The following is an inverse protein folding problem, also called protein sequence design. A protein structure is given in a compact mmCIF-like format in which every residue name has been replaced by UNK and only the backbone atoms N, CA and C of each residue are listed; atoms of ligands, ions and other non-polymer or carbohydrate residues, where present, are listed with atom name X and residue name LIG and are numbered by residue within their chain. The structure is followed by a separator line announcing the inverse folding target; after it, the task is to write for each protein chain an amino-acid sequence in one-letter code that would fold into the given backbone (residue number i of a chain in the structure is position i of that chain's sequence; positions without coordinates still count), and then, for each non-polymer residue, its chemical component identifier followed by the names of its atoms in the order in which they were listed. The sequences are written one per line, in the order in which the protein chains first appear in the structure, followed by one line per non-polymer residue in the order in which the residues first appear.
data_IF_328761290510
#
_entry.id   IF_328761290510
#
_cell.length_a   1.000
_cell.length_b   1.000
_cell.length_c   1.000
_cell.angle_alpha   90.00
_cell.angle_beta   90.00
_cell.angle_gamma   90.00
#
_symmetry.space_group_name_H-M   'P 1'
#
loop_
_entity.id
_entity.type
_entity.pdbx_description
1 polymer ?
#
# COMPACT_ATOMS: atom_id res chain seq x y z
N UNK A 1 -52.88 4.42 44.82
CA UNK A 1 -51.62 4.91 45.24
C UNK A 1 -50.66 4.25 45.00
N UNK A 2 -50.48 2.37 44.97
CA UNK A 2 -49.75 1.75 44.84
C UNK A 2 -49.01 1.74 42.87
N UNK A 3 -50.04 1.72 42.59
CA UNK A 3 -49.84 1.96 40.45
C UNK A 3 -48.56 3.37 40.06
N UNK A 4 -49.13 4.25 41.15
CA UNK A 4 -48.18 5.20 40.65
C UNK A 4 -46.58 4.93 41.28
N UNK A 5 -46.61 4.51 42.78
CA UNK A 5 -45.18 3.47 43.08
C UNK A 5 -44.16 2.79 41.75
N UNK A 6 -45.66 1.91 41.23
CA UNK A 6 -45.08 0.96 40.30
C UNK A 6 -44.15 1.71 39.17
N UNK A 7 -44.71 2.98 39.00
CA UNK A 7 -44.49 3.81 37.45
C UNK A 7 -43.38 4.48 38.12
N UNK A 8 -42.80 4.75 39.06
CA UNK A 8 -41.92 5.33 39.50
C UNK A 8 -40.38 4.45 39.53
N UNK A 9 -41.06 3.68 40.41
CA UNK A 9 -40.19 2.39 40.64
C UNK A 9 -39.48 1.65 38.54
N UNK A 10 -40.54 2.03 37.96
CA UNK A 10 -40.11 1.18 36.19
C UNK A 10 -39.12 2.25 36.26
N UNK A 11 -39.69 3.63 36.00
CA UNK A 11 -38.57 5.02 35.55
C UNK A 11 -37.65 4.76 36.38
N UNK A 12 -36.86 4.96 37.47
CA UNK A 12 -35.73 4.80 38.40
C UNK A 12 -34.63 3.87 37.58
N UNK A 13 -35.50 2.36 37.15
CA UNK A 13 -34.44 1.44 36.77
C UNK A 13 -34.60 2.03 34.86
N UNK A 14 -35.61 2.73 34.23
CA UNK A 14 -35.55 2.31 32.58
C UNK A 14 -34.42 3.52 32.61
N UNK A 15 -34.10 5.20 33.70
CA UNK A 15 -33.72 6.30 33.21
C UNK A 15 -32.38 6.33 32.88
N UNK A 16 -31.96 5.54 33.93
CA UNK A 16 -30.34 5.17 34.27
C UNK A 16 -29.73 4.15 32.76
N UNK A 17 -28.61 4.44 32.00
CA UNK A 17 -28.86 3.29 31.23
C UNK A 17 -27.66 2.03 31.88
N UNK A 18 -27.39 2.32 32.97
CA UNK A 18 -26.36 0.93 33.49
C UNK A 18 -27.62 0.57 34.53
N UNK A 19 -28.79 0.93 34.79
CA UNK A 19 -29.44 0.27 35.77
C UNK A 19 -30.30 -0.50 34.73
N UNK A 20 -30.62 -0.08 33.77
CA UNK A 20 -31.54 -0.92 32.39
C UNK A 20 -30.63 -1.80 32.21
N UNK A 21 -29.26 -1.06 31.59
CA UNK A 21 -28.47 -2.87 31.03
C UNK A 21 -28.36 -3.57 32.55
N UNK A 22 -28.25 -3.50 33.50
CA UNK A 22 -28.27 -4.73 34.54
C UNK A 22 -29.80 -5.45 34.66
N UNK A 23 -31.01 -4.97 34.70
CA UNK A 23 -32.36 -5.27 34.65
C UNK A 23 -32.33 -5.87 33.49
N UNK A 24 -32.27 -5.37 31.86
CA UNK A 24 -32.07 -6.47 30.34
C UNK A 24 -31.31 -7.87 30.74
N UNK A 25 -29.83 -7.41 31.64
CA UNK A 25 -28.64 -8.23 31.74
C UNK A 25 -29.21 -9.49 33.23
N UNK A 26 -29.92 -8.95 33.51
CA UNK A 26 -30.14 -9.77 34.99
C UNK A 26 -31.84 -9.86 36.08
N UNK A 27 -32.45 -9.47 35.38
CA UNK A 27 -33.58 -8.81 35.98
C UNK A 27 -33.31 -7.76 37.05
N UNK A 28 -32.11 -7.13 37.47
CA UNK A 28 -31.79 -6.64 38.88
C UNK A 28 -32.50 -5.45 38.81
N UNK A 29 -33.29 -4.92 40.18
CA UNK A 29 -33.77 -3.74 40.57
C UNK A 29 -35.10 -3.22 41.21
N UNK A 30 -35.97 -4.62 40.47
CA UNK A 30 -37.19 -3.92 40.90
C UNK A 30 -37.93 -3.65 42.38
N UNK A 31 -37.01 -4.95 43.44
CA UNK A 31 -37.11 -4.42 44.50
C UNK A 31 -36.06 -3.92 45.64
N UNK A 32 -35.95 -2.62 45.14
CA UNK A 32 -35.16 -1.56 45.79
C UNK A 32 -33.70 -2.13 46.24
N UNK A 33 -33.02 -3.12 45.76
CA UNK A 33 -32.01 -3.65 46.18
C UNK A 33 -30.84 -3.26 44.77
N UNK A 34 -29.96 -2.43 45.15
CA UNK A 34 -28.67 -2.16 43.99
C UNK A 34 -27.81 -3.30 43.96
N UNK A 35 -27.66 -4.32 43.72
CA UNK A 35 -27.03 -5.34 43.80
C UNK A 35 -26.71 -6.44 42.57
N UNK A 36 -25.80 -5.90 41.52
CA UNK A 36 -25.08 -6.19 40.54
C UNK A 36 -24.07 -7.09 41.50
N UNK A 37 -24.47 -8.12 41.90
CA UNK A 37 -23.40 -9.49 42.63
C UNK A 37 -23.51 -10.24 44.10
N UNK A 38 -24.68 -10.10 44.49
CA UNK A 38 -24.80 -10.96 45.42
C UNK A 38 -25.34 -12.54 44.91
N UNK A 39 -24.29 -13.16 44.86
CA UNK A 39 -24.74 -14.55 44.54
C UNK A 39 -25.87 -15.04 45.61
N UNK A 40 -27.29 -15.14 45.09
CA UNK A 40 -28.39 -15.69 45.54
C UNK A 40 -28.13 -17.07 46.09
N UNK A 41 -27.40 -16.84 47.27
CA UNK A 41 -27.35 -17.88 48.49
C UNK A 41 -28.67 -17.69 49.09
N UNK A 42 -29.91 -18.72 49.13
CA UNK A 42 -30.89 -18.52 49.57
C UNK A 42 -31.45 -17.74 50.24
N UNK A 43 -32.76 -17.51 49.29
CA UNK A 43 -33.78 -16.78 49.47
C UNK A 43 -34.79 -17.25 48.99
N UNK A 44 -35.88 -17.38 50.00
CA UNK A 44 -37.18 -18.24 49.75
C UNK A 44 -38.32 -17.44 49.10
N UNK A 45 -38.16 -16.50 48.68
CA UNK A 45 -39.04 -15.29 47.92
C UNK A 45 -39.16 -15.80 46.19
N UNK A 46 -40.45 -15.93 45.86
CA UNK A 46 -40.78 -16.80 44.36
C UNK A 46 -40.47 -15.48 43.71
N UNK A 47 -39.67 -15.23 42.73
CA UNK A 47 -39.65 -14.77 41.64
C UNK A 47 -40.98 -14.89 41.02
N UNK A 48 -41.41 -13.84 40.75
CA UNK A 48 -42.84 -13.71 39.45
C UNK A 48 -42.61 -14.87 38.67
N UNK A 49 -43.57 -15.91 37.86
CA UNK A 49 -43.43 -16.75 37.69
C UNK A 49 -42.94 -16.35 35.63
N UNK A 50 -41.63 -17.18 35.10
CA UNK A 50 -41.23 -16.55 34.27
C UNK A 50 -41.83 -16.15 32.64
N UNK A 51 -41.95 -14.91 33.01
CA UNK A 51 -42.19 -14.31 31.88
C UNK A 51 -41.68 -14.29 30.31
N UNK A 52 -42.51 -14.17 29.50
CA UNK A 52 -41.42 -14.66 27.95
C UNK A 52 -39.89 -14.18 27.61
N UNK A 53 -39.63 -13.39 28.60
CA UNK A 53 -37.84 -12.99 28.18
C UNK A 53 -36.95 -14.04 29.51
N UNK A 54 -37.76 -15.09 30.08
CA UNK A 54 -37.43 -15.93 31.46
C UNK A 54 -36.78 -17.02 31.33
N UNK A 55 -36.85 -17.64 29.98
CA UNK A 55 -36.78 -18.89 29.72
C UNK A 55 -34.91 -18.76 29.66
N UNK A 56 -34.05 -17.59 28.92
CA UNK A 56 -33.07 -17.60 28.89
C UNK A 56 -31.88 -18.18 29.99
N UNK A 57 -32.63 -17.67 31.15
CA UNK A 57 -31.89 -17.58 32.72
C UNK A 57 -31.36 -19.03 33.28
N UNK A 58 -32.45 -20.52 33.08
CA UNK A 58 -32.47 -21.21 33.77
C UNK A 58 -32.01 -22.55 33.08
N UNK A 59 -31.73 -21.98 31.74
CA UNK A 59 -30.71 -23.18 31.10
C UNK A 59 -29.54 -22.49 30.83
N UNK A 60 -28.81 -22.98 31.28
CA UNK A 60 -26.97 -22.52 31.17
C UNK A 60 -26.81 -23.00 29.69
N UNK A 61 -27.17 -22.13 28.94
CA UNK A 61 -27.05 -21.95 27.40
C UNK A 61 -26.34 -20.14 27.58
N UNK A 62 -25.57 -20.08 27.83
CA UNK A 62 -24.53 -19.00 27.81
C UNK A 62 -25.57 -18.59 26.21
N UNK A 63 -25.31 -17.11 26.57
CA UNK A 63 -26.23 -16.00 25.07
C UNK A 63 -26.88 -16.50 24.42
N UNK A 64 -28.39 -16.26 24.90
CA UNK A 64 -29.25 -16.31 23.94
C UNK A 64 -29.08 -14.33 23.32
N UNK A 65 -29.08 -14.20 21.99
CA UNK A 65 -28.78 -13.31 21.41
C UNK A 65 -30.04 -12.38 21.21
N UNK A 66 -30.63 -12.28 22.11
CA UNK A 66 -32.67 -11.22 22.35
C UNK A 66 -31.56 -10.24 23.09
N UNK A 67 -30.38 -10.18 23.86
CA UNK A 67 -30.24 -8.50 23.98
C UNK A 67 -28.86 -8.06 23.27
N UNK A 68 -28.98 -8.32 22.23
CA UNK A 68 -27.78 -7.99 21.09
C UNK A 68 -29.06 -7.11 19.87
N UNK A 69 -29.98 -7.51 19.84
CA UNK A 69 -31.31 -7.21 18.49
C UNK A 69 -31.72 -5.97 18.57
N UNK A 70 -31.32 -4.74 18.74
CA UNK A 70 -31.66 -3.04 18.69
C UNK A 70 -32.48 -2.65 17.47
N UNK A 71 -32.27 -3.52 16.21
CA UNK A 71 -32.89 -3.08 15.21
C UNK A 71 -34.24 -4.42 14.67
N UNK A 72 -34.83 -3.55 14.01
CA UNK A 72 -36.68 -4.50 13.42
C UNK A 72 -35.69 -5.43 12.46
N UNK A 73 -34.77 -5.16 11.78
CA UNK A 73 -33.89 -6.31 11.14
C UNK A 73 -33.38 -7.42 11.81
N UNK A 74 -32.84 -7.04 12.93
CA UNK A 74 -31.95 -8.14 14.12
C UNK A 74 -33.32 -8.79 14.33
N UNK A 75 -34.14 -8.25 14.78
CA UNK A 75 -35.92 -9.39 15.09
C UNK A 75 -35.91 -10.43 14.05
N UNK A 76 -36.21 -9.90 12.63
CA UNK A 76 -36.32 -10.68 11.66
C UNK A 76 -35.39 -11.78 11.65
N UNK A 77 -33.94 -11.54 11.68
CA UNK A 77 -33.38 -12.64 12.12
C UNK A 77 -33.41 -13.79 13.02
N UNK A 78 -33.39 -13.43 14.34
CA UNK A 78 -33.40 -13.58 15.40
C UNK A 78 -34.83 -14.72 15.27
N UNK A 79 -35.68 -14.33 14.88
CA UNK A 79 -37.26 -14.91 14.71
C UNK A 79 -37.10 -16.23 13.31
N UNK A 80 -35.85 -16.26 12.28
CA UNK A 80 -35.56 -17.21 11.02
C UNK A 80 -34.73 -17.64 11.86
N UNK A 81 -33.93 -18.10 12.82
CA UNK A 81 -32.47 -18.75 13.77
C UNK A 81 -33.67 -19.41 14.45
N UNK A 82 -33.93 -19.02 15.24
CA UNK A 82 -35.64 -19.85 16.13
C UNK A 82 -36.24 -20.92 15.46
N UNK A 83 -36.87 -20.13 14.54
CA UNK A 83 -37.58 -21.38 13.45
C UNK A 83 -36.65 -22.65 12.56
N UNK A 84 -35.42 -22.13 12.66
CA UNK A 84 -34.53 -23.27 12.34
C UNK A 84 -34.02 -24.16 13.36
N UNK A 85 -33.87 -23.56 14.31
CA UNK A 85 -33.95 -24.62 15.85
C UNK A 85 -34.87 -25.31 16.25
N UNK A 86 -36.19 -25.32 15.95
CA UNK A 86 -36.92 -25.59 16.47
C UNK A 86 -37.20 -26.66 14.85
N UNK A 87 -36.99 -26.32 13.78
CA UNK A 87 -36.90 -27.92 12.58
C UNK A 87 -35.75 -28.55 12.84
N UNK A 88 -34.47 -28.35 13.08
CA UNK A 88 -33.17 -28.96 14.01
C UNK A 88 -32.64 -28.87 14.95
N UNK A 89 -33.13 -29.39 16.35
CA UNK A 89 -32.39 -29.16 17.29
C UNK A 89 -31.22 -29.58 17.64
N UNK A 90 -29.94 -29.95 16.41
CA UNK A 90 -28.66 -29.71 16.71
C UNK A 90 -28.06 -28.92 15.93
N UNK A 91 -28.70 -27.85 15.12
CA UNK A 91 -28.41 -26.23 14.83
C UNK A 91 -27.81 -25.86 16.02
N UNK A 92 -26.23 -25.67 15.47
CA UNK A 92 -25.52 -25.00 16.62
C UNK A 92 -25.63 -23.39 16.54
N UNK A 93 -25.88 -22.84 17.59
CA UNK A 93 -25.79 -21.38 17.88
C UNK A 93 -24.70 -20.63 17.25
N UNK A 94 -23.64 -21.29 16.78
CA UNK A 94 -22.35 -20.49 16.15
C UNK A 94 -22.76 -20.69 14.05
N UNK A 95 -24.06 -21.59 14.19
CA UNK A 95 -24.14 -21.48 12.45
C UNK A 95 -25.13 -20.22 12.20
N UNK A 96 -24.38 -19.57 12.48
CA UNK A 96 -24.79 -18.18 11.80
C UNK A 96 -25.05 -17.99 10.28
N UNK A 97 -26.42 -17.67 9.81
CA UNK A 97 -26.47 -17.28 8.48
C UNK A 97 -24.96 -16.42 8.06
N UNK A 98 -23.65 -16.99 7.01
CA UNK A 98 -23.00 -16.27 6.84
C UNK A 98 -23.66 -14.76 5.91
N UNK A 99 -22.71 -13.54 7.08
CA UNK A 99 -22.97 -12.56 6.38
C UNK A 99 -23.51 -12.34 5.22
N UNK A 100 -24.93 -12.00 5.34
CA UNK A 100 -26.02 -12.45 3.86
C UNK A 100 -25.91 -10.63 3.43
N UNK A 101 -25.13 -10.76 2.06
CA UNK A 101 -24.55 -9.72 1.77
C UNK A 101 -25.80 -8.09 1.30
N UNK A 102 -25.84 -7.30 1.68
CA UNK A 102 -26.79 -6.16 2.03
C UNK A 102 -26.94 -5.61 0.10
N UNK A 103 -26.14 -5.17 -0.29
CA UNK A 103 -26.24 -5.21 -1.88
C UNK A 103 -25.38 -6.23 -2.84
N UNK A 104 -24.40 -6.58 -3.04
CA UNK A 104 -24.18 -7.49 -3.69
C UNK A 104 -22.95 -8.85 -2.92
N UNK A 105 -23.35 -9.76 -3.69
CA UNK A 105 -22.17 -11.10 -3.67
C UNK A 105 -21.03 -10.69 -3.15
N UNK A 106 -20.10 -11.04 -2.41
CA UNK A 106 -18.72 -10.59 -2.11
C UNK A 106 -18.05 -10.97 -3.21
N UNK A 107 -18.33 -11.84 -3.81
CA UNK A 107 -17.80 -12.53 -5.27
C UNK A 107 -17.50 -11.55 -6.12
N UNK A 108 -19.15 -10.88 -6.22
CA UNK A 108 -18.95 -9.86 -7.29
C UNK A 108 -17.99 -8.51 -7.51
N UNK A 109 -17.79 -8.28 -6.06
CA UNK A 109 -16.87 -6.95 -5.72
C UNK A 109 -15.25 -7.07 -6.12
N UNK A 110 -15.21 -8.64 -5.19
CA UNK A 110 -13.68 -8.55 -5.68
C UNK A 110 -13.69 -9.13 -7.46
N UNK A 111 -14.12 -9.26 -7.98
CA UNK A 111 -13.98 -9.49 -9.41
C UNK A 111 -14.12 -8.13 -10.11
N UNK A 112 -14.71 -7.25 -9.66
CA UNK A 112 -14.98 -5.74 -10.15
C UNK A 112 -13.32 -4.96 -9.71
N UNK A 113 -12.65 -5.44 -9.02
CA UNK A 113 -11.54 -4.88 -8.10
C UNK A 113 -10.70 -5.43 -8.88
N UNK A 114 -10.72 -6.69 -9.10
CA UNK A 114 -9.61 -7.72 -10.63
C UNK A 114 -9.88 -6.77 -11.31
N UNK A 115 -10.85 -6.71 -12.28
CA UNK A 115 -11.05 -6.16 -13.62
C UNK A 115 -10.63 -4.81 -13.52
N UNK A 116 -10.58 -3.83 -12.61
CA UNK A 116 -9.99 -2.64 -12.46
C UNK A 116 -8.72 -2.77 -12.52
N UNK A 117 -8.18 -3.50 -11.98
CA UNK A 117 -6.72 -3.92 -11.21
C UNK A 117 -5.96 -4.34 -12.77
N UNK A 118 -6.86 -5.10 -13.89
CA UNK A 118 -6.27 -5.82 -14.69
C UNK A 118 -6.22 -4.47 -15.71
N UNK A 119 -7.07 -3.43 -15.56
CA UNK A 119 -7.27 -2.74 -16.30
C UNK A 119 -6.37 -1.31 -16.50
N UNK A 120 -6.51 -1.36 -15.17
CA UNK A 120 -5.03 0.06 -14.84
C UNK A 120 -4.02 -0.51 -14.80
N UNK A 121 -3.88 -1.85 -14.49
CA UNK A 121 -2.26 -2.13 -14.99
C UNK A 121 -2.13 -2.13 -16.41
N UNK A 122 -2.69 -2.83 -17.04
CA UNK A 122 -2.46 -2.74 -18.76
C UNK A 122 -2.13 -1.39 -19.25
N UNK A 123 -3.39 -0.26 -18.70
CA UNK A 123 -3.08 1.18 -19.03
C UNK A 123 -1.37 1.92 -18.66
N UNK A 124 -0.88 1.47 -17.38
CA UNK A 124 0.45 1.97 -16.94
C UNK A 124 1.07 1.32 -17.51
N UNK A 125 1.13 0.05 -17.78
CA UNK A 125 2.52 -0.93 -18.68
C UNK A 125 2.70 -0.37 -19.67
N UNK A 126 1.56 0.10 -20.76
CA UNK A 126 1.90 0.51 -21.84
C UNK A 126 2.52 1.76 -21.77
N UNK A 127 2.24 2.68 -21.08
CA UNK A 127 3.06 3.95 -20.96
C UNK A 127 4.14 3.82 -20.25
N UNK A 128 4.62 3.08 -19.54
CA UNK A 128 5.85 3.05 -19.01
C UNK A 128 6.59 2.75 -19.68
N UNK A 129 6.39 1.43 -20.69
CA UNK A 129 7.10 1.00 -22.13
C UNK A 129 7.95 2.08 -22.83
N UNK A 130 6.84 2.79 -23.31
CA UNK A 130 6.93 4.02 -24.43
C UNK A 130 7.87 5.25 -23.78
N UNK A 131 7.52 5.53 -22.62
CA UNK A 131 8.45 6.39 -21.55
C UNK A 131 9.81 5.92 -21.34
N UNK A 132 9.65 4.29 -21.27
CA UNK A 132 10.73 3.67 -20.68
C UNK A 132 12.18 3.92 -22.42
N UNK A 133 11.68 3.18 -23.54
CA UNK A 133 12.58 3.16 -24.52
C UNK A 133 13.19 4.36 -25.24
N UNK A 134 12.33 5.84 -24.66
CA UNK A 134 13.05 7.07 -24.82
C UNK A 134 14.16 7.36 -23.78
N UNK A 135 13.85 7.12 -22.35
CA UNK A 135 15.22 6.97 -21.82
C UNK A 135 16.09 6.03 -21.90
N UNK A 136 15.81 4.52 -22.33
CA UNK A 136 17.12 4.08 -22.88
C UNK A 136 17.34 4.02 -23.97
N UNK A 137 16.90 4.79 -25.18
CA UNK A 137 18.12 5.47 -26.61
C UNK A 137 19.27 6.30 -25.92
N UNK A 138 18.16 7.54 -25.38
CA UNK A 138 18.71 8.49 -24.87
C UNK A 138 20.41 8.41 -23.77
N UNK A 139 19.90 7.48 -22.74
CA UNK A 139 21.04 6.57 -22.21
C UNK A 139 22.49 5.84 -22.87
N UNK A 140 21.53 5.27 -24.37
CA UNK A 140 22.65 4.25 -24.74
C UNK A 140 23.03 5.56 -25.82
N UNK A 141 22.94 6.93 -26.39
CA UNK A 141 23.18 7.84 -26.90
C UNK A 141 24.30 8.40 -26.23
N UNK A 142 24.30 8.88 -25.03
CA UNK A 142 25.30 9.17 -23.92
C UNK A 142 26.46 8.03 -23.64
N UNK A 143 25.98 6.98 -23.73
CA UNK A 143 26.92 5.78 -23.71
C UNK A 143 28.03 5.58 -24.45
N UNK A 144 27.29 6.29 -26.19
CA UNK A 144 28.21 5.59 -26.99
C UNK A 144 29.38 6.89 -27.36
N UNK A 145 28.61 8.16 -27.24
CA UNK A 145 29.40 9.11 -27.04
C UNK A 145 30.46 9.69 -26.09
N UNK A 146 30.30 8.82 -24.49
CA UNK A 146 31.37 8.53 -23.41
C UNK A 146 32.50 7.11 -23.99
N UNK A 147 31.70 6.36 -24.93
CA UNK A 147 32.50 5.53 -25.06
C UNK A 147 33.96 6.02 -26.37
N UNK A 148 33.36 6.27 -27.44
CA UNK A 148 33.97 6.71 -28.60
C UNK A 148 35.14 7.94 -27.85
N UNK A 149 35.07 9.45 -26.65
CA UNK A 149 35.61 9.73 -26.46
C UNK A 149 36.49 8.93 -25.67
N UNK A 150 36.34 8.40 -24.58
CA UNK A 150 37.14 7.37 -23.87
C UNK A 150 38.35 6.27 -25.40
N UNK A 151 37.66 5.97 -25.95
CA UNK A 151 38.56 5.07 -26.83
C UNK A 151 39.48 6.18 -27.28
N UNK A 152 39.30 7.67 -28.04
CA UNK A 152 40.06 8.38 -28.23
C UNK A 152 40.66 9.01 -27.66
N UNK A 153 40.77 9.09 -26.72
CA UNK A 153 41.36 9.48 -25.33
C UNK A 153 42.34 8.67 -24.93
N UNK A 154 42.26 7.02 -25.22
CA UNK A 154 43.17 6.24 -25.18
C UNK A 154 44.17 6.00 -26.20
N UNK A 155 43.70 6.09 -27.39
CA UNK A 155 44.15 6.47 -28.55
C UNK A 155 45.38 7.45 -28.60
N UNK A 156 44.67 8.70 -27.55
CA UNK A 156 46.09 10.16 -27.71
C UNK A 156 46.86 9.70 -26.63
N UNK A 157 46.51 8.87 -25.30
CA UNK A 157 48.00 8.26 -24.55
C UNK A 157 48.42 7.46 -25.22
N UNK A 158 48.14 6.71 -26.15
CA UNK A 158 48.62 5.37 -25.80
C UNK A 158 50.60 5.79 -26.89
N UNK A 159 50.55 7.15 -27.34
CA UNK A 159 51.66 7.03 -27.47
C UNK A 159 52.69 7.85 -26.55
N UNK A 160 52.26 8.46 -25.40
CA UNK A 160 52.70 9.05 -24.53
C UNK A 160 53.58 7.75 -23.29
N UNK A 161 54.48 8.06 -23.52
CA UNK A 161 56.02 6.95 -23.10
C UNK A 161 56.27 6.99 -21.51
N UNK A 162 56.81 7.85 -20.71
CA UNK A 162 56.65 8.21 -19.20
C UNK A 162 55.62 8.34 -18.51
N UNK A 163 55.38 7.92 -17.40
CA UNK A 163 54.84 8.17 -16.56
C UNK A 163 54.33 9.98 -16.39
N UNK A 164 55.36 10.89 -16.29
CA UNK A 164 55.43 12.14 -15.76
C UNK A 164 55.13 12.82 -17.02
N UNK A 165 55.05 12.42 -18.39
CA UNK A 165 54.90 12.58 -19.46
C UNK A 165 53.29 12.54 -19.63
N UNK A 166 53.08 11.41 -19.00
CA UNK A 166 51.19 11.61 -19.09
C UNK A 166 50.89 11.93 -17.82
N UNK A 167 51.41 12.06 -16.87
CA UNK A 167 50.68 13.29 -15.78
C UNK A 167 51.00 14.42 -16.20
N UNK A 168 51.78 15.03 -16.89
CA UNK A 168 51.93 16.48 -17.35
C UNK A 168 50.90 16.76 -18.85
N UNK A 169 50.53 15.54 -19.24
CA UNK A 169 49.53 15.72 -20.46
C UNK A 169 48.20 15.52 -19.77
N UNK A 170 47.92 15.22 -18.78
CA UNK A 170 46.66 15.14 -17.81
C UNK A 170 46.77 16.55 -17.58
N UNK A 171 47.59 17.11 -16.87
CA UNK A 171 47.32 18.55 -16.25
C UNK A 171 46.94 19.18 -16.97
N UNK A 172 47.89 19.50 -18.56
CA UNK A 172 47.68 20.34 -19.52
C UNK A 172 46.38 20.21 -20.05
N UNK A 173 45.61 19.05 -20.64
CA UNK A 173 44.27 18.57 -20.90
C UNK A 173 43.18 19.27 -19.99
N UNK A 174 43.19 19.25 -18.61
CA UNK A 174 42.15 19.56 -17.58
C UNK A 174 42.41 20.96 -17.60
N UNK A 175 43.40 21.87 -17.51
CA UNK A 175 43.47 22.73 -17.57
C UNK A 175 42.86 23.57 -18.57
N UNK A 176 42.92 23.13 -19.87
CA UNK A 176 42.67 23.29 -21.06
C UNK A 176 40.65 23.44 -21.25
N UNK A 177 40.48 21.46 -20.68
CA UNK A 177 39.20 22.07 -20.69
C UNK A 177 38.44 22.86 -19.29
N UNK A 178 39.47 23.46 -18.16
CA UNK A 178 39.23 24.28 -17.75
C UNK A 178 38.39 26.04 -17.82
N UNK A 179 39.35 26.42 -18.97
CA UNK A 179 39.72 27.24 -19.83
C UNK A 179 40.82 28.27 -19.06
N UNK A 180 41.62 27.68 -18.35
CA UNK A 180 42.73 28.25 -17.81
C UNK A 180 43.87 28.70 -18.50
N UNK A 181 43.68 27.90 -19.77
CA UNK A 181 45.08 27.89 -20.49
C UNK A 181 44.87 29.32 -21.74
N UNK A 182 45.94 29.85 -22.08
CA UNK A 182 45.84 30.98 -22.97
C UNK A 182 45.40 30.33 -24.36
N UNK A 183 45.08 31.16 -25.35
CA UNK A 183 44.23 30.64 -26.38
C UNK A 183 45.42 29.77 -27.59
N UNK A 184 46.56 30.59 -27.08
CA UNK A 184 48.00 30.05 -27.61
C UNK A 184 48.57 29.20 -27.74
N UNK A 185 48.37 28.54 -26.26
CA UNK A 185 48.53 27.18 -25.74
C UNK A 185 47.62 26.13 -25.87
N UNK A 186 46.13 26.65 -26.21
CA UNK A 186 45.14 25.63 -27.19
C UNK A 186 45.43 25.13 -27.91
N UNK A 187 45.89 26.19 -29.13
CA UNK A 187 46.28 25.60 -30.21
C UNK A 187 47.39 24.64 -30.48
N UNK A 188 48.29 25.28 -29.54
CA UNK A 188 49.90 24.54 -29.57
C UNK A 188 49.19 22.87 -29.35
N UNK A 189 48.85 22.79 -28.31
CA UNK A 189 48.24 21.19 -27.89
C UNK A 189 47.22 20.74 -28.91
N UNK A 190 46.36 21.31 -29.83
CA UNK A 190 45.44 21.13 -30.40
C UNK A 190 46.54 20.10 -32.09
N UNK A 191 47.70 21.02 -31.93
CA UNK A 191 48.68 20.36 -33.50
C UNK A 191 49.08 19.43 -32.57
N UNK A 192 49.97 18.86 -31.47
CA UNK A 192 50.24 18.86 -31.08
C UNK A 192 49.62 17.35 -31.13
N UNK A 193 48.27 17.49 -30.51
CA UNK A 193 47.62 16.36 -30.59
C UNK A 193 46.69 15.73 -32.12
N UNK A 194 46.67 16.62 -32.76
CA UNK A 194 46.32 16.16 -34.72
C UNK A 194 48.07 15.72 -35.32
N UNK A 195 48.89 15.56 -34.61
CA UNK A 195 49.89 15.38 -35.32
C UNK A 195 50.34 13.56 -34.53
N UNK A 196 49.61 13.51 -33.37
CA UNK A 196 50.10 11.91 -32.81
C UNK A 196 48.83 11.22 -33.34
N UNK A 197 47.39 11.60 -33.97
CA UNK A 197 46.76 10.78 -34.24
C UNK A 197 46.55 10.46 -36.01
N UNK A 198 47.64 11.88 -36.30
CA UNK A 198 47.70 11.14 -38.06
C UNK A 198 48.58 10.56 -38.43
N UNK A 199 48.53 9.35 -39.33
CA UNK A 199 49.78 8.78 -39.52
C UNK A 199 50.41 9.69 -40.19
N UNK A 200 51.95 9.57 -40.52
CA UNK A 200 52.65 10.53 -40.43
C UNK A 200 52.62 10.79 -42.24
N UNK A 201 52.57 12.60 -42.56
CA UNK A 201 52.30 12.92 -43.12
C UNK A 201 52.63 12.57 -44.31
N UNK A 202 53.16 11.68 -45.17
CA UNK A 202 53.53 12.10 -46.84
C UNK A 202 54.05 13.27 -47.17
N UNK A 203 54.64 13.83 -46.76
CA UNK A 203 55.32 15.26 -47.41
C UNK A 203 55.27 14.90 -49.09
N UNK A 204 54.19 14.87 -49.69
CA UNK A 204 53.69 15.59 -51.21
C UNK A 204 54.90 16.55 -51.80
N UNK A 205 56.54 16.63 -51.47
CA UNK A 205 57.20 17.72 -52.40
C UNK A 205 57.21 17.43 -53.92
N UNK A 206 56.08 18.44 -54.41
CA UNK A 206 55.66 18.98 -55.70
C UNK A 206 57.21 19.09 -56.86
N UNK A 207 58.22 18.60 -55.75
CA UNK A 207 59.84 18.98 -56.73
C UNK A 207 60.23 18.19 -57.76
N UNK A 208 59.52 17.09 -58.25
CA UNK A 208 59.17 16.59 -59.52
C UNK A 208 58.29 16.66 -60.56
N UNK A 209 57.52 17.61 -60.69
CA UNK A 209 57.11 18.02 -61.61
C UNK A 209 58.39 19.16 -62.89
N UNK A 210 58.67 18.02 -63.48
CA UNK A 210 59.64 18.83 -64.54
C UNK A 210 58.70 19.05 -65.57
N UNK A 211 59.05 20.54 -65.67
CA UNK A 211 57.81 21.36 -66.97
C UNK A 211 58.46 20.78 -68.10
N UNK A 212 57.82 19.87 -68.98
CA UNK A 212 57.55 19.35 -70.25
C UNK A 212 57.89 20.97 -71.36
N UNK A 213 58.97 21.39 -71.58
CA UNK A 213 58.65 22.70 -72.47
C UNK A 213 58.33 22.13 -73.60
N UNK A 214 57.09 22.42 -74.58
CA UNK A 214 56.90 22.28 -75.78
C UNK A 214 57.49 24.06 -76.53
#
# INVERSE_FOLDING_TARGET
MERYRLIVAAHTILSDPVKRSAYDRFGSGWNGKPEVGARASNSTYAHPGPGPFSQSWQTGQTSDPIWQNATWEDWEKFYAWRARRASDPNASPTDDPHQSPLYMRNSYFVLLVAVLAFAGGSANYNRAQDAGTYFVEQRDLVHDRAAKELRRVRQEVAGVGSRDERIQWFLRQREATMGNLANDEVESMRDEKAARILPEQDICRSEDVRDRKT
#
